data_IF_053544304475
#
_entry.id   IF_053544304475
#
_cell.length_a   1.000
_cell.length_b   1.000
_cell.length_c   1.000
_cell.angle_alpha   90.00
_cell.angle_beta   90.00
_cell.angle_gamma   90.00
#
_symmetry.space_group_name_H-M   'P 1'
#
loop_
_entity.id
_entity.type
_entity.pdbx_description
1 polymer ?
#
# COMPACT_ATOMS: atom_id res chain seq x y z
N UNK A 1 7.84 -19.13 15.88
CA UNK A 1 8.23 -17.62 15.28
C UNK A 1 8.76 -17.22 15.69
N UNK A 2 9.41 -16.85 16.95
CA UNK A 2 10.93 -16.12 17.34
C UNK A 2 12.34 -16.92 17.41
N UNK A 3 12.19 -18.17 17.99
CA UNK A 3 13.17 -19.35 16.84
C UNK A 3 13.34 -19.32 15.15
N UNK A 4 12.69 -18.72 14.77
CA UNK A 4 12.18 -18.94 12.76
C UNK A 4 12.81 -17.58 12.60
N UNK A 5 12.40 -16.63 13.17
CA UNK A 5 12.67 -15.22 12.64
C UNK A 5 13.41 -14.44 12.71
N UNK A 6 13.80 -14.82 14.10
CA UNK A 6 14.89 -13.81 15.21
C UNK A 6 16.34 -13.71 13.89
N UNK A 7 16.56 -12.64 13.86
CA UNK A 7 17.79 -12.36 12.81
C UNK A 7 19.04 -11.37 13.87
N UNK A 8 20.27 -12.04 13.61
CA UNK A 8 21.79 -11.55 14.40
C UNK A 8 21.88 -9.86 14.69
N UNK A 9 22.04 -9.82 15.74
CA UNK A 9 22.49 -8.18 16.22
C UNK A 9 21.97 -7.13 15.71
N UNK A 10 20.40 -7.26 16.09
CA UNK A 10 19.04 -6.84 15.88
C UNK A 10 18.27 -6.80 17.23
N UNK A 11 17.56 -5.99 18.07
CA UNK A 11 16.66 -5.85 18.72
C UNK A 11 15.07 -6.84 18.11
N UNK A 12 14.93 -7.76 17.92
CA UNK A 12 13.35 -8.93 17.50
C UNK A 12 12.51 -8.31 18.39
N UNK A 13 11.82 -7.60 17.52
CA UNK A 13 10.07 -7.17 18.28
C UNK A 13 9.27 -8.06 17.16
N UNK A 14 8.27 -8.53 17.43
CA UNK A 14 7.22 -9.20 16.86
C UNK A 14 5.74 -8.14 16.78
N UNK A 15 5.46 -7.31 16.42
CA UNK A 15 3.66 -7.13 16.43
C UNK A 15 2.51 -8.13 15.87
N UNK A 16 2.37 -9.02 17.49
CA UNK A 16 1.18 -9.83 16.64
C UNK A 16 -0.05 -9.38 17.27
N UNK A 17 -1.28 -10.50 17.02
CA UNK A 17 -2.82 -10.26 18.07
C UNK A 17 -2.82 -10.22 19.11
N UNK A 18 -2.41 -11.77 19.48
CA UNK A 18 -2.29 -12.08 21.07
C UNK A 18 -1.10 -12.98 21.36
N UNK A 19 0.35 -11.82 22.26
CA UNK A 19 1.36 -12.34 22.62
C UNK A 19 1.30 -13.44 24.12
N UNK A 20 -0.03 -14.71 23.56
CA UNK A 20 0.34 -15.82 24.73
C UNK A 20 -1.20 -14.76 25.95
N UNK A 21 -1.86 -13.99 25.50
CA UNK A 21 -2.64 -13.62 26.22
C UNK A 21 -2.72 -12.13 27.05
N UNK A 22 -1.28 -11.55 26.64
CA UNK A 22 -0.47 -10.33 27.23
C UNK A 22 -0.65 -9.16 26.48
N UNK A 23 -0.11 -7.91 26.76
CA UNK A 23 -0.16 -6.79 26.22
C UNK A 23 1.13 -6.97 25.54
N UNK A 24 2.46 -7.58 26.36
CA UNK A 24 3.88 -7.69 25.80
C UNK A 24 4.47 -8.66 27.08
N UNK A 25 5.69 -9.46 25.77
CA UNK A 25 6.82 -10.24 26.57
C UNK A 25 7.74 -10.06 25.94
N UNK A 26 8.83 -10.07 26.69
CA UNK A 26 10.46 -10.34 26.79
C UNK A 26 10.85 -12.29 26.78
N UNK A 27 11.11 -12.41 26.20
CA UNK A 27 11.40 -14.15 26.11
C UNK A 27 13.22 -14.01 26.19
N UNK A 28 13.69 -14.05 27.02
CA UNK A 28 15.06 -14.41 27.72
C UNK A 28 15.66 -15.43 26.70
N UNK A 29 15.15 -16.90 26.85
CA UNK A 29 15.86 -17.80 26.18
C UNK A 29 15.40 -17.92 24.84
N UNK A 30 14.84 -17.31 24.11
CA UNK A 30 14.23 -17.19 22.25
C UNK A 30 15.44 -15.40 21.53
N UNK A 31 15.87 -15.02 22.95
CA UNK A 31 15.72 -13.19 22.77
C UNK A 31 15.11 -12.53 21.68
N UNK A 32 13.95 -12.39 22.14
CA UNK A 32 12.77 -11.77 21.30
C UNK A 32 11.61 -10.85 22.13
N UNK A 33 10.97 -10.04 21.38
CA UNK A 33 10.17 -9.31 22.52
C UNK A 33 8.37 -9.42 21.48
N UNK A 34 7.81 -9.49 21.95
CA UNK A 34 6.76 -9.97 21.28
C UNK A 34 5.34 -8.66 22.44
N UNK A 35 4.62 -8.15 21.28
CA UNK A 35 4.05 -7.13 21.41
C UNK A 35 2.78 -7.20 20.79
N UNK A 36 1.07 -7.11 21.81
CA UNK A 36 -0.26 -7.17 21.15
C UNK A 36 -0.14 -6.01 20.09
N UNK A 37 -0.68 -6.08 19.16
CA UNK A 37 -1.21 -4.74 18.36
C UNK A 37 -1.89 -4.05 18.60
N UNK A 38 -2.60 -4.37 19.64
CA UNK A 38 -3.86 -3.44 20.67
C UNK A 38 -3.32 -3.13 21.76
N UNK A 39 -2.03 -2.60 22.36
CA UNK A 39 -1.12 -2.18 23.04
C UNK A 39 -0.14 -1.25 23.05
N UNK A 40 -0.29 -0.98 21.70
CA UNK A 40 0.57 -0.12 20.66
C UNK A 40 -0.02 0.95 19.73
N UNK A 41 -0.61 1.68 21.04
CA UNK A 41 -1.13 2.94 20.70
C UNK A 41 -0.42 3.96 20.57
N UNK A 42 0.10 5.13 20.26
CA UNK A 42 1.15 6.15 20.72
C UNK A 42 0.83 6.99 22.29
N UNK A 43 0.21 6.06 22.46
CA UNK A 43 0.39 6.77 24.42
C UNK A 43 0.46 5.30 25.25
N UNK A 44 0.78 4.12 23.95
CA UNK A 44 1.10 2.76 25.06
C UNK A 44 2.49 3.34 25.45
N UNK A 45 3.01 2.29 26.42
CA UNK A 45 4.27 2.44 27.08
C UNK A 45 4.98 0.66 26.82
N UNK A 46 3.82 -0.31 26.57
CA UNK A 46 4.41 -1.76 26.40
C UNK A 46 5.50 -1.73 25.61
N UNK A 47 5.58 -1.69 24.57
CA UNK A 47 7.36 -1.09 24.17
C UNK A 47 8.62 -1.13 25.03
N UNK A 48 8.56 -0.02 25.40
CA UNK A 48 9.50 0.79 26.49
C UNK A 48 9.30 -0.58 27.66
N UNK A 49 8.60 -0.94 28.68
CA UNK A 49 8.56 -1.52 29.60
C UNK A 49 9.66 -3.37 28.87
N UNK A 50 8.67 -3.68 27.54
CA UNK A 50 9.83 -5.23 27.21
C UNK A 50 10.97 -4.25 27.03
N UNK A 51 11.31 -3.63 26.74
CA UNK A 51 12.56 -3.18 26.19
C UNK A 51 13.43 -2.96 27.50
N UNK A 52 12.91 -2.48 28.44
CA UNK A 52 13.55 -2.76 29.97
C UNK A 52 13.95 -4.20 30.61
N UNK A 53 13.15 -4.75 30.20
CA UNK A 53 12.95 -6.46 30.62
C UNK A 53 14.80 -6.99 29.40
N UNK A 54 14.53 -6.90 27.79
CA UNK A 54 15.67 -6.88 27.07
C UNK A 54 17.41 -6.69 27.86
N UNK A 55 16.85 -5.24 28.60
CA UNK A 55 18.19 -4.39 28.73
C UNK A 55 18.35 -4.88 30.50
N UNK A 56 17.92 -5.90 30.82
CA UNK A 56 18.15 -6.49 32.32
C UNK A 56 17.29 -6.32 32.99
N UNK A 57 16.27 -5.54 33.01
CA UNK A 57 15.46 -4.71 33.74
C UNK A 57 14.67 -5.60 34.66
N UNK A 58 14.11 -5.62 36.11
CA UNK A 58 13.64 -6.64 37.06
C UNK A 58 12.22 -5.44 36.59
N UNK A 59 10.78 -5.78 37.16
CA UNK A 59 9.71 -5.14 37.18
C UNK A 59 9.89 -4.00 39.23
N UNK A 60 9.50 -3.31 39.26
CA UNK A 60 9.58 -2.18 40.79
C UNK A 60 9.58 -3.19 41.87
N UNK A 61 7.97 -4.28 40.98
CA UNK A 61 7.61 -5.15 42.36
C UNK A 61 8.01 -6.90 42.07
N UNK A 62 9.48 -6.73 41.84
CA UNK A 62 9.92 -8.08 41.90
C UNK A 62 9.95 -8.66 42.95
N UNK A 63 9.65 -10.32 42.97
CA UNK A 63 9.67 -11.24 43.98
C UNK A 63 7.94 -11.19 43.99
N UNK A 64 7.14 -9.84 43.82
CA UNK A 64 5.38 -10.08 44.04
C UNK A 64 4.91 -10.83 43.21
N UNK A 65 5.42 -10.95 42.10
CA UNK A 65 4.73 -11.39 40.48
C UNK A 65 4.66 -13.10 41.24
N UNK A 66 5.48 -13.62 41.49
CA UNK A 66 5.53 -15.12 41.79
C UNK A 66 4.10 -15.79 43.18
N UNK A 67 3.81 -14.54 43.82
CA UNK A 67 2.54 -14.37 44.64
C UNK A 67 1.06 -14.78 44.66
N UNK A 68 0.80 -16.34 44.72
CA UNK A 68 -0.30 -16.39 44.12
C UNK A 68 -1.54 -16.48 45.31
N UNK A 69 -0.97 -15.94 46.28
CA UNK A 69 -2.42 -15.50 47.25
C UNK A 69 -2.75 -14.00 47.45
N UNK A 70 -4.42 -14.24 47.75
CA UNK A 70 -4.34 -12.11 48.46
C UNK A 70 -3.31 -11.35 49.36
N UNK A 71 -2.78 -10.79 48.52
CA UNK A 71 -2.08 -10.07 49.51
C UNK A 71 -3.38 -9.05 50.47
N UNK A 72 -2.98 -8.97 51.93
CA UNK A 72 -3.25 -7.75 52.59
C UNK A 72 -2.46 -6.52 52.36
N UNK A 73 -2.44 -5.83 52.24
CA UNK A 73 -1.94 -4.23 51.15
C UNK A 73 -2.05 -3.70 53.56
N UNK A 74 -2.92 -3.78 53.92
CA UNK A 74 -3.33 -3.20 55.38
C UNK A 74 -2.77 -3.85 56.28
N UNK A 75 -1.74 -5.03 56.35
CA UNK A 75 -1.18 -5.39 57.12
C UNK A 75 0.78 -5.30 56.93
N UNK A 76 1.31 -5.35 57.74
CA UNK A 76 2.75 -4.93 57.52
C UNK A 76 3.21 -6.30 56.34
N UNK A 77 4.01 -5.82 55.13
CA UNK A 77 4.37 -7.11 54.73
C UNK A 77 5.97 -8.19 55.20
N UNK A 78 5.72 -9.50 54.82
CA UNK A 78 6.77 -10.06 55.71
C UNK A 78 7.78 -9.58 55.24
N UNK A 79 8.93 -9.99 55.67
CA UNK A 79 10.50 -9.42 55.43
C UNK A 79 11.00 -10.24 54.01
N UNK A 80 10.18 -11.57 53.99
CA UNK A 80 10.62 -12.16 52.80
C UNK A 80 9.35 -12.44 52.44
N UNK A 81 9.19 -12.50 50.93
CA UNK A 81 8.27 -13.20 49.86
C UNK A 81 8.51 -14.18 48.97
N UNK A 82 8.42 -15.57 49.32
CA UNK A 82 8.82 -16.87 48.05
C UNK A 82 10.24 -17.03 48.55
N UNK A 83 10.75 -16.18 49.30
CA UNK A 83 12.19 -16.32 49.82
C UNK A 83 13.03 -14.59 48.92
N UNK A 84 12.44 -14.12 48.68
CA UNK A 84 12.80 -12.60 48.11
C UNK A 84 12.89 -11.86 49.45
N UNK A 85 13.51 -10.69 49.09
CA UNK A 85 13.02 -9.49 50.48
C UNK A 85 12.60 -8.76 50.03
N UNK A 86 11.71 -8.38 50.69
CA UNK A 86 10.64 -7.47 50.33
C UNK A 86 11.57 -6.30 50.77
N UNK A 87 11.18 -4.91 49.60
CA UNK A 87 12.09 -3.58 49.88
C UNK A 87 11.36 -2.92 50.71
N UNK A 88 12.22 -2.64 51.53
CA UNK A 88 11.63 -1.27 52.46
C UNK A 88 11.80 -0.01 52.18
N UNK A 89 10.16 1.03 53.10
CA UNK A 89 10.47 2.20 52.17
C UNK A 89 11.75 3.11 52.92
N UNK A 90 12.18 2.72 53.90
CA UNK A 90 13.82 3.26 54.47
C UNK A 90 14.91 3.20 53.55
N UNK A 91 14.87 2.59 52.42
CA UNK A 91 15.95 1.61 51.05
C UNK A 91 16.55 1.19 52.25
N UNK A 92 16.68 0.68 53.15
CA UNK A 92 17.72 -0.16 54.03
C UNK A 92 18.12 -1.46 53.30
N UNK A 93 17.27 -1.72 52.25
CA UNK A 93 17.59 -3.22 51.53
C UNK A 93 17.40 -3.38 49.71
N UNK A 94 17.31 -1.94 49.63
CA UNK A 94 17.12 -1.22 47.94
C UNK A 94 17.82 -1.86 47.49
N UNK A 95 18.97 -2.31 47.15
CA UNK A 95 20.02 -2.67 46.74
C UNK A 95 20.30 -4.52 46.43
N UNK A 96 18.93 -5.09 47.20
CA UNK A 96 18.84 -6.75 47.22
C UNK A 96 17.47 -7.21 47.50
N UNK A 97 16.67 -5.95 47.56
CA UNK A 97 15.28 -6.38 47.61
C UNK A 97 14.80 -5.48 46.64
N UNK A 98 13.10 -5.76 45.93
CA UNK A 98 12.34 -5.33 44.89
C UNK A 98 13.27 -5.47 43.29
N UNK A 99 13.37 -4.38 42.85
CA UNK A 99 14.25 -4.74 41.56
C UNK A 99 15.64 -4.30 41.44
N UNK A 100 15.96 -4.21 42.71
CA UNK A 100 17.41 -3.99 42.81
C UNK A 100 18.21 -2.47 42.72
N UNK A 101 17.35 -1.37 42.13
CA UNK A 101 17.91 -0.20 42.30
C UNK A 101 17.20 0.80 43.34
N UNK A 102 18.30 1.73 44.09
CA UNK A 102 17.77 2.77 45.10
C UNK A 102 17.38 3.88 44.67
N UNK A 103 16.91 4.11 43.39
CA UNK A 103 16.13 5.20 42.93
C UNK A 103 15.28 4.94 42.44
N UNK A 104 14.66 4.08 42.40
CA UNK A 104 13.29 3.62 42.83
C UNK A 104 12.58 3.48 43.98
N UNK A 105 11.65 3.40 43.98
CA UNK A 105 10.72 3.36 45.36
C UNK A 105 9.74 2.12 45.74
N UNK A 106 9.98 1.30 46.69
CA UNK A 106 8.79 0.13 47.35
C UNK A 106 8.00 0.19 46.55
N UNK A 107 7.50 -0.84 45.89
CA UNK A 107 5.80 -1.05 45.24
C UNK A 107 6.08 -2.36 44.95
N UNK A 108 4.43 -2.59 45.55
CA UNK A 108 4.25 -4.06 46.05
C UNK A 108 2.92 -4.57 44.79
N UNK A 109 2.61 -3.65 43.33
CA UNK A 109 0.91 -4.21 42.92
C UNK A 109 1.66 -4.46 41.64
N UNK A 110 1.60 -5.96 41.80
CA UNK A 110 2.09 -7.09 40.47
C UNK A 110 0.73 -7.02 39.64
N UNK A 111 0.01 -6.27 39.52
CA UNK A 111 -1.32 -6.19 39.04
C UNK A 111 -1.48 -4.87 38.20
N UNK A 112 -2.01 -5.08 37.56
CA UNK A 112 -2.63 -3.51 36.74
C UNK A 112 -3.25 -2.31 37.57
N UNK A 113 -2.47 -1.11 37.62
CA UNK A 113 -3.56 -0.24 38.53
C UNK A 113 -3.42 1.12 38.18
N UNK A 114 -4.28 2.18 38.26
CA UNK A 114 -4.18 3.35 37.73
C UNK A 114 -3.94 4.19 39.21
N UNK A 115 -3.07 5.52 38.89
CA UNK A 115 -2.46 6.24 39.22
C UNK A 115 -3.51 7.82 40.07
N UNK A 116 -3.29 8.35 41.32
CA UNK A 116 -4.25 9.39 41.19
C UNK A 116 -3.31 10.67 40.72
N UNK A 117 -3.98 11.78 40.53
CA UNK A 117 -3.26 13.26 40.53
C UNK A 117 -1.61 13.48 41.04
N UNK A 118 -1.52 12.89 41.87
CA UNK A 118 0.17 12.83 42.32
C UNK A 118 0.94 11.51 41.58
N UNK A 119 0.90 11.02 40.66
CA UNK A 119 1.18 10.21 40.33
C UNK A 119 1.38 8.57 41.51
N UNK A 120 0.53 8.79 42.07
CA UNK A 120 0.47 7.42 43.30
C UNK A 120 -0.22 6.02 43.12
N UNK A 121 -0.19 5.38 43.53
CA UNK A 121 -1.06 4.42 43.07
C UNK A 121 -2.11 4.73 44.47
N UNK A 122 -3.62 4.17 43.76
CA UNK A 122 -4.84 4.71 44.61
C UNK A 122 -5.13 3.27 45.85
N UNK A 123 -4.34 2.39 46.11
CA UNK A 123 -3.74 1.59 47.30
C UNK A 123 -3.16 1.44 47.99
N UNK A 124 -3.08 1.82 49.29
CA UNK A 124 -2.02 1.60 50.21
C UNK A 124 -0.75 0.17 50.22
N UNK A 125 -0.28 0.61 50.13
CA UNK A 125 0.53 -0.55 51.09
C UNK A 125 1.42 -0.24 52.16
N UNK A 126 1.76 -1.74 52.98
CA UNK A 126 2.77 -1.52 54.62
C UNK A 126 3.64 -1.83 54.03
N UNK A 127 4.99 -1.59 53.91
CA UNK A 127 6.33 -2.05 54.28
C UNK A 127 6.78 -3.16 55.75
N UNK A 128 7.42 -3.68 55.89
CA UNK A 128 8.03 -5.24 57.11
C UNK A 128 8.30 -4.68 58.14
N UNK A 129 8.26 -2.79 57.95
CA UNK A 129 8.59 -2.25 59.26
C UNK A 129 7.46 -1.37 59.69
N UNK A 130 6.07 -1.58 59.30
CA UNK A 130 4.77 -1.05 59.15
C UNK A 130 4.23 0.22 58.65
N UNK A 131 5.46 0.94 57.69
CA UNK A 131 5.21 1.87 57.22
C UNK A 131 4.29 1.86 56.26
N UNK A 132 3.58 2.72 56.07
CA UNK A 132 2.30 3.06 54.76
C UNK A 132 2.85 3.99 53.47
N UNK A 133 2.58 3.38 52.39
CA UNK A 133 3.12 4.16 51.61
C UNK A 133 2.12 4.00 50.79
N UNK A 134 2.40 4.31 49.36
CA UNK A 134 1.49 4.37 47.74
C UNK A 134 2.64 4.13 47.17
N UNK A 135 2.54 2.81 45.92
CA UNK A 135 3.82 3.37 45.07
C UNK A 135 3.50 4.49 43.82
N UNK A 136 4.94 4.59 43.71
CA UNK A 136 5.06 5.69 42.61
C UNK A 136 4.52 5.31 41.05
N UNK A 137 3.79 5.86 40.22
CA UNK A 137 3.49 5.60 38.68
C UNK A 137 4.27 5.79 37.99
N UNK A 138 5.18 6.53 38.00
CA UNK A 138 6.48 7.24 37.11
C UNK A 138 6.86 6.27 36.67
N UNK A 139 6.97 4.80 37.23
CA UNK A 139 8.68 4.21 36.32
C UNK A 139 7.83 3.11 35.63
N UNK A 140 8.50 3.21 34.32
CA UNK A 140 7.84 2.85 32.98
C UNK A 140 7.91 0.48 33.67
N UNK A 141 8.78 0.09 34.11
CA UNK A 141 8.74 -1.09 35.02
C UNK A 141 7.75 -1.38 36.03
N UNK A 142 6.93 -0.51 36.33
CA UNK A 142 5.85 -0.99 36.89
C UNK A 142 4.14 -0.73 36.04
N UNK A 143 3.57 -1.75 36.98
CA UNK A 143 2.12 -2.00 36.15
C UNK A 143 1.56 -0.77 36.19
N UNK A 144 1.96 0.35 36.88
CA UNK A 144 0.67 1.45 36.61
C UNK A 144 0.07 1.81 35.25
N UNK A 145 -1.03 2.63 35.24
CA UNK A 145 -1.60 3.09 33.92
C UNK A 145 -0.87 3.50 33.14
N UNK A 146 -0.39 3.56 31.53
CA UNK A 146 0.59 4.24 30.80
C UNK A 146 0.46 5.79 30.84
N UNK A 147 -0.42 6.31 31.26
CA UNK A 147 -0.94 7.55 30.92
C UNK A 147 -0.10 8.79 32.68
N UNK A 148 0.79 7.51 33.21
CA UNK A 148 1.48 7.94 34.41
C UNK A 148 3.14 7.62 34.50
N UNK A 149 3.08 6.14 33.77
CA UNK A 149 4.46 5.63 33.52
C UNK A 149 5.43 6.53 32.69
N UNK A 150 6.37 7.23 32.59
CA UNK A 150 6.67 8.06 31.49
C UNK A 150 8.16 7.71 32.23
N UNK A 151 9.01 7.59 33.19
CA UNK A 151 10.82 7.39 33.24
C UNK A 151 11.04 5.79 33.09
N UNK A 152 12.34 6.03 33.24
CA UNK A 152 13.26 4.95 33.90
C UNK A 152 13.98 5.44 34.57
N UNK A 153 14.08 5.32 35.67
CA UNK A 153 15.39 5.57 36.87
C UNK A 153 16.41 6.26 36.01
N UNK A 154 17.28 6.81 36.61
CA UNK A 154 18.96 7.19 36.73
C UNK A 154 19.72 5.84 36.51
N UNK A 155 19.66 5.30 37.66
CA UNK A 155 20.18 3.62 37.69
C UNK A 155 19.94 2.99 36.94
N UNK A 156 18.54 2.28 36.49
CA UNK A 156 17.67 1.59 35.64
C UNK A 156 18.33 1.94 34.24
N UNK A 157 19.04 3.58 33.21
CA UNK A 157 18.90 3.86 32.10
C UNK A 157 20.78 3.07 32.69
N UNK A 158 21.64 3.26 33.66
CA UNK A 158 22.81 2.61 34.11
C UNK A 158 22.75 1.23 33.50
N UNK A 159 22.01 0.93 34.20
CA UNK A 159 21.94 -0.69 34.13
C UNK A 159 21.91 -1.56 32.94
N UNK A 160 20.29 -0.72 31.89
CA UNK A 160 20.54 -1.01 30.62
C UNK A 160 21.73 -0.62 29.77
N UNK A 161 22.53 0.55 29.91
CA UNK A 161 23.33 0.72 29.11
C UNK A 161 24.75 -0.53 29.11
N UNK A 162 25.09 -0.67 30.91
CA UNK A 162 25.66 -1.43 30.93
C UNK A 162 25.55 -2.89 30.07
N UNK A 163 24.37 -3.40 30.49
CA UNK A 163 23.92 -4.69 29.80
C UNK A 163 24.28 -4.16 28.51
N UNK A 164 23.69 -3.22 27.84
CA UNK A 164 23.95 -3.03 25.90
C UNK A 164 25.47 -3.05 26.24
N UNK A 165 26.41 -2.47 26.54
CA UNK A 165 27.99 -2.80 26.70
C UNK A 165 28.82 -4.03 26.85
N UNK A 166 28.14 -4.40 27.72
CA UNK A 166 28.93 -5.75 28.42
C UNK A 166 28.40 -7.33 27.71
N UNK A 167 26.97 -7.48 27.98
CA UNK A 167 26.12 -8.43 27.51
C UNK A 167 25.67 -8.35 26.08
N UNK A 168 25.43 -7.11 25.42
CA UNK A 168 24.91 -7.05 24.19
C UNK A 168 25.27 -6.22 23.37
N UNK A 169 26.85 -6.25 23.67
CA UNK A 169 27.70 -5.67 22.60
C UNK A 169 27.76 -6.11 21.02
N UNK A 170 26.88 -6.77 20.56
CA UNK A 170 26.72 -7.12 19.37
C UNK A 170 25.44 -6.01 18.44
N UNK A 171 24.96 -5.61 19.25
CA UNK A 171 23.70 -3.95 18.84
C UNK A 171 24.29 -3.12 18.49
N UNK A 172 25.75 -3.16 19.24
CA UNK A 172 26.36 -1.95 18.52
C UNK A 172 26.74 -2.01 17.44
N UNK A 173 26.18 -1.09 16.73
CA UNK A 173 27.29 -1.30 15.15
C UNK A 173 26.90 0.05 14.43
N UNK A 174 27.88 0.09 13.62
CA UNK A 174 27.51 1.27 12.71
C UNK A 174 26.30 1.83 12.34
N UNK A 175 25.19 2.76 12.62
CA UNK A 175 24.04 2.99 12.52
C UNK A 175 24.23 3.13 10.60
N UNK A 176 22.67 2.46 10.21
CA UNK A 176 22.66 2.79 8.89
C UNK A 176 22.52 4.64 8.29
N UNK A 177 22.95 5.22 7.53
CA UNK A 177 23.21 6.00 6.78
C UNK A 177 20.93 6.88 6.36
N UNK A 178 20.84 7.43 7.12
CA UNK A 178 19.12 7.02 6.80
C UNK A 178 18.77 7.50 5.72
N UNK A 179 19.72 8.66 4.72
CA UNK A 179 19.71 8.78 3.29
C UNK A 179 19.75 7.61 2.69
N UNK A 180 19.90 7.16 2.76
CA UNK A 180 20.26 5.33 1.93
C UNK A 180 18.81 4.52 2.13
N UNK A 181 18.14 4.54 2.93
CA UNK A 181 16.96 4.17 3.51
C UNK A 181 15.52 4.60 3.62
N UNK A 182 15.77 5.93 3.70
CA UNK A 182 14.75 7.11 3.66
C UNK A 182 13.52 7.06 2.46
N UNK A 183 12.22 6.67 2.71
CA UNK A 183 11.60 7.14 0.95
C UNK A 183 11.84 8.60 0.88
N UNK A 184 11.92 9.46 -0.34
CA UNK A 184 11.98 10.50 -0.28
C UNK A 184 10.42 11.05 -0.24
N UNK A 185 10.16 12.38 0.39
CA UNK A 185 9.09 13.24 0.20
C UNK A 185 8.41 12.84 -1.17
N UNK A 186 7.71 12.45 -1.90
CA UNK A 186 7.44 12.15 -3.11
C UNK A 186 5.83 12.66 -3.06
N UNK A 187 5.32 14.12 -3.39
CA UNK A 187 4.54 14.71 -3.21
C UNK A 187 3.55 13.79 -4.72
N UNK A 188 3.96 13.60 -5.56
CA UNK A 188 3.35 12.79 -6.54
C UNK A 188 4.05 11.90 -7.46
N UNK A 189 3.52 10.68 -7.80
CA UNK A 189 4.17 9.78 -8.52
C UNK A 189 3.91 9.81 -9.85
N UNK A 190 4.65 9.66 -10.83
CA UNK A 190 5.04 9.74 -12.11
C UNK A 190 3.91 8.94 -12.97
N UNK A 191 2.77 8.51 -13.52
CA UNK A 191 2.40 7.35 -14.00
C UNK A 191 2.85 7.04 -15.12
N UNK A 192 3.14 5.91 -15.61
CA UNK A 192 3.59 5.29 -16.81
C UNK A 192 2.42 4.78 -17.35
N UNK A 193 1.56 4.17 -16.63
CA UNK A 193 0.71 3.94 -17.57
C UNK A 193 -1.26 3.73 -16.59
N UNK A 194 -2.33 3.99 -16.95
CA UNK A 194 -2.65 4.83 -17.54
C UNK A 194 -2.56 6.42 -17.46
N UNK A 195 -1.96 7.05 -18.71
CA UNK A 195 -1.61 8.84 -18.19
C UNK A 195 -3.12 9.42 -18.46
N UNK A 196 -3.25 10.65 -17.69
CA UNK A 196 -4.59 11.31 -17.56
C UNK A 196 -5.41 11.62 -19.00
N UNK A 197 -4.77 11.35 -19.88
CA UNK A 197 -5.35 11.50 -21.45
C UNK A 197 -5.75 10.03 -21.68
N UNK A 198 -5.13 9.19 -21.34
CA UNK A 198 -5.74 7.69 -22.40
C UNK A 198 -7.51 7.22 -21.80
N UNK A 199 -7.90 7.25 -22.67
CA UNK A 199 -9.61 6.16 -22.27
C UNK A 199 -9.54 5.19 -22.74
N UNK A 200 -9.40 4.11 -21.27
CA UNK A 200 -9.36 2.53 -21.27
C UNK A 200 -10.71 2.31 -21.99
N UNK A 201 -10.58 1.22 -23.11
CA UNK A 201 -12.26 0.57 -23.45
C UNK A 201 -12.37 -0.80 -22.79
N UNK A 202 -11.42 -1.22 -21.91
CA UNK A 202 -11.05 -2.16 -21.47
C UNK A 202 -11.95 -2.72 -19.55
N UNK A 203 -12.61 -3.14 -19.46
CA UNK A 203 -13.17 -3.56 -17.76
C UNK A 203 -11.90 -3.52 -16.72
N UNK A 204 -10.63 -3.75 -17.45
CA UNK A 204 -9.72 -4.10 -16.61
C UNK A 204 -8.56 -2.80 -17.53
N UNK A 205 -7.41 -2.27 -15.99
CA UNK A 205 -6.65 -1.68 -16.22
C UNK A 205 -5.52 -2.36 -15.72
N UNK A 206 -4.31 -1.91 -15.82
CA UNK A 206 -2.75 -2.12 -15.50
C UNK A 206 -2.97 -0.42 -15.04
N UNK A 207 -2.47 -0.32 -13.27
CA UNK A 207 -1.80 1.04 -13.62
C UNK A 207 -0.21 0.66 -13.24
N UNK A 208 0.70 1.58 -13.81
CA UNK A 208 1.93 1.37 -13.61
C UNK A 208 2.24 2.66 -13.29
N UNK A 209 3.62 3.12 -12.56
CA UNK A 209 3.91 3.67 -12.54
C UNK A 209 5.61 3.98 -11.79
N UNK A 210 6.28 5.10 -11.89
CA UNK A 210 7.87 5.46 -12.06
C UNK A 210 8.00 4.61 -10.75
N UNK A 211 9.12 4.01 -10.03
CA UNK A 211 9.36 3.00 -9.23
C UNK A 211 10.02 4.41 -7.86
N UNK A 212 9.39 4.36 -6.43
CA UNK A 212 9.62 5.48 -5.34
C UNK A 212 11.55 4.97 -4.82
N UNK A 213 12.52 5.95 -5.16
CA UNK A 213 13.64 5.45 -4.90
C UNK A 213 13.31 4.79 -3.26
N UNK A 214 13.87 3.82 -2.76
CA UNK A 214 14.01 3.22 -1.05
C UNK A 214 12.73 2.47 -0.66
N UNK A 215 11.43 2.48 -1.80
CA UNK A 215 10.41 1.74 -1.53
C UNK A 215 10.22 0.15 -1.72
N UNK A 216 10.19 -0.55 -0.62
CA UNK A 216 10.41 -2.37 -1.26
C UNK A 216 8.67 -2.58 -1.88
N UNK A 217 7.28 -1.70 -1.42
CA UNK A 217 6.58 -1.67 -1.45
C UNK A 217 5.49 -0.54 -1.70
N UNK A 218 4.32 -1.04 -1.96
CA UNK A 218 3.35 0.21 -2.21
C UNK A 218 1.99 -0.22 -1.50
N UNK A 219 1.21 0.59 -0.23
CA UNK A 219 -0.25 0.50 -0.25
C UNK A 219 -1.14 1.51 -1.57
N UNK A 220 -1.62 0.44 -2.77
CA UNK A 220 -2.62 1.63 -3.68
C UNK A 220 -4.02 1.35 -3.35
N UNK A 221 -4.51 2.70 -3.69
CA UNK A 221 -5.78 2.92 -3.31
C UNK A 221 -6.56 3.52 -4.98
N UNK A 222 -7.76 2.46 -5.34
CA UNK A 222 -8.53 3.17 -6.46
C UNK A 222 -9.87 3.45 -6.16
N UNK A 223 -10.11 4.92 -6.72
CA UNK A 223 -11.50 5.19 -5.80
C UNK A 223 -12.21 5.78 -6.78
N UNK A 224 -13.87 6.26 -7.39
CA UNK A 224 -13.99 6.66 -8.66
C UNK A 224 -14.63 8.57 -7.64
N UNK A 225 -13.87 8.93 -6.45
CA UNK A 225 -14.02 10.17 -5.97
C UNK A 225 -12.44 10.30 -5.69
N UNK A 226 -12.27 11.55 -5.96
CA UNK A 226 -10.93 12.46 -5.95
C UNK A 226 -9.98 12.48 -4.12
N UNK A 227 -11.11 12.44 -3.24
CA UNK A 227 -11.33 12.98 -1.90
C UNK A 227 -10.87 11.62 -1.14
N UNK A 228 -10.63 10.36 -1.81
CA UNK A 228 -10.31 9.16 -0.86
C UNK A 228 -11.47 9.06 0.35
N UNK A 229 -12.49 9.75 0.89
CA UNK A 229 -13.38 10.02 1.68
C UNK A 229 -13.45 8.50 2.33
N UNK A 230 -14.55 7.68 1.33
CA UNK A 230 -14.37 6.34 1.84
C UNK A 230 -13.49 5.28 0.79
N UNK A 231 -12.64 4.42 1.03
CA UNK A 231 -11.98 3.80 0.02
C UNK A 231 -12.80 2.65 0.12
N UNK A 232 -12.39 2.72 -1.47
CA UNK A 232 -13.48 1.09 -2.02
C UNK A 232 -12.22 0.33 -2.23
N UNK A 233 -10.98 0.28 -2.87
CA UNK A 233 -9.68 -0.94 -3.04
C UNK A 233 -8.55 -0.27 -2.44
N UNK A 234 -8.00 -1.05 -1.79
CA UNK A 234 -6.61 -1.09 -1.16
C UNK A 234 -5.92 -2.02 -1.53
N UNK A 235 -5.05 -2.36 -1.82
CA UNK A 235 -4.06 -3.36 -1.91
C UNK A 235 -2.61 -3.02 -1.71
N UNK A 236 -2.19 -3.84 -0.98
CA UNK A 236 -0.63 -4.19 -0.96
C UNK A 236 0.28 -4.78 -2.66
N UNK A 237 1.37 -4.44 -2.59
CA UNK A 237 2.21 -4.81 -3.89
C UNK A 237 3.21 -4.63 -3.74
N UNK A 238 4.54 -5.57 -4.12
CA UNK A 238 5.78 -5.33 -4.17
C UNK A 238 6.49 -4.53 -5.38
N UNK A 239 6.05 -4.65 -6.78
CA UNK A 239 5.80 -4.25 -7.69
C UNK A 239 5.27 -2.86 -8.49
N UNK A 240 5.73 -1.66 -8.60
CA UNK A 240 5.69 -0.17 -9.28
C UNK A 240 4.44 -0.50 -10.26
N UNK A 241 3.03 -1.34 -9.87
CA UNK A 241 1.73 -2.01 -11.01
C UNK A 241 1.47 -2.65 -10.06
N UNK A 242 -0.24 -2.53 -10.61
CA UNK A 242 -0.87 -3.44 -10.47
C UNK A 242 -2.41 -3.25 -11.18
N UNK A 243 -3.09 -3.97 -11.41
CA UNK A 243 -4.43 -4.48 -12.45
C UNK A 243 -5.76 -4.45 -11.40
N UNK A 244 -6.41 -3.51 -12.01
CA UNK A 244 -7.78 -3.40 -11.52
C UNK A 244 -8.63 -4.16 -12.50
N UNK A 245 -9.89 -4.47 -12.08
CA UNK A 245 -10.78 -5.66 -12.99
C UNK A 245 -11.91 -5.19 -12.59
N UNK A 246 -12.98 -4.97 -13.17
CA UNK A 246 -14.44 -5.25 -13.28
C UNK A 246 -15.19 -3.61 -13.43
N UNK A 247 -14.02 -2.92 -13.54
CA UNK A 247 -14.14 -0.92 -13.59
C UNK A 247 -15.82 -0.94 -14.68
N UNK A 248 -16.31 0.33 -14.29
CA UNK A 248 -17.41 0.48 -15.12
C UNK A 248 -17.16 1.00 -16.01
N UNK A 249 -17.62 1.21 -17.19
CA UNK A 249 -17.50 2.43 -18.46
C UNK A 249 -17.98 3.77 -18.34
N UNK A 250 -17.62 4.70 -18.71
CA UNK A 250 -17.69 6.22 -18.93
C UNK A 250 -17.66 6.60 -17.24
N UNK A 251 -16.38 6.40 -16.65
CA UNK A 251 -16.18 6.97 -15.47
C UNK A 251 -14.64 7.40 -15.02
N UNK A 252 -14.18 8.33 -14.61
CA UNK A 252 -13.10 8.86 -14.08
C UNK A 252 -12.77 8.01 -12.72
N UNK A 253 -11.75 7.54 -12.85
CA UNK A 253 -11.51 6.83 -11.21
C UNK A 253 -9.71 8.01 -10.80
N UNK A 254 -9.83 7.95 -9.71
CA UNK A 254 -8.52 8.27 -9.42
C UNK A 254 -7.90 6.80 -8.46
N UNK A 255 -6.65 7.01 -8.69
CA UNK A 255 -5.72 6.48 -7.84
C UNK A 255 -4.30 6.99 -7.30
N UNK A 256 -3.94 6.79 -5.98
CA UNK A 256 -2.69 7.09 -5.45
C UNK A 256 -2.15 6.16 -4.68
N UNK A 257 -0.87 6.45 -4.32
CA UNK A 257 -0.08 5.57 -3.94
C UNK A 257 0.83 5.72 -2.91
N UNK A 258 1.06 4.31 -1.56
CA UNK A 258 1.46 4.98 -0.23
C UNK A 258 3.25 4.36 -0.70
N UNK A 259 4.15 4.64 -1.01
CA UNK A 259 5.41 3.75 -0.77
C UNK A 259 5.66 3.19 0.77
N UNK A 260 6.14 2.07 1.13
CA UNK A 260 6.53 1.20 2.42
C UNK A 260 7.74 1.04 2.07
N UNK A 261 8.47 0.90 3.08
CA UNK A 261 9.97 -0.11 3.49
C UNK A 261 10.09 -0.70 4.69
N UNK A 262 11.33 -1.07 5.07
CA UNK A 262 11.31 -1.62 6.63
C UNK A 262 11.19 -0.55 7.64
N UNK A 263 11.63 1.02 7.63
CA UNK A 263 12.20 1.81 8.36
C UNK A 263 10.61 2.78 8.20
N UNK A 264 9.85 3.02 6.67
CA UNK A 264 9.03 3.58 6.75
C UNK A 264 7.78 3.41 6.42
N UNK A 265 6.65 2.46 7.27
CA UNK A 265 5.36 2.47 7.14
C UNK A 265 4.32 3.38 6.77
N UNK A 266 4.61 4.62 7.47
CA UNK A 266 3.72 5.52 7.43
C UNK A 266 3.51 6.64 6.99
N UNK A 267 4.30 6.79 5.80
CA UNK A 267 4.46 7.97 4.85
C UNK A 267 3.35 8.22 4.38
N UNK A 268 3.03 9.56 3.96
CA UNK A 268 1.73 9.92 3.70
C UNK A 268 1.43 9.23 1.38
N UNK A 269 0.49 9.22 1.54
CA UNK A 269 -0.18 8.87 0.33
C UNK A 269 0.29 10.07 -0.71
N UNK A 270 0.78 9.55 -1.98
CA UNK A 270 0.85 11.38 -2.77
C UNK A 270 -0.15 11.27 -3.14
N UNK A 271 -0.36 12.89 -3.98
CA UNK A 271 -1.63 13.01 -4.53
C UNK A 271 -1.99 12.07 -6.08
N UNK A 272 -3.40 12.22 -5.78
CA UNK A 272 -3.97 11.33 -7.19
C UNK A 272 -4.01 11.70 -8.47
N UNK A 273 -3.42 10.68 -9.23
CA UNK A 273 -3.84 10.64 -10.74
C UNK A 273 -5.25 9.98 -11.39
N UNK A 274 -5.39 10.38 -12.26
CA UNK A 274 -6.55 9.94 -13.13
C UNK A 274 -6.58 9.26 -14.05
N UNK A 275 -7.49 8.58 -14.81
CA UNK A 275 -7.94 8.30 -15.94
C UNK A 275 -9.44 7.76 -16.52
N UNK A 276 -9.59 7.99 -17.48
CA UNK A 276 -10.74 7.82 -17.88
C UNK A 276 -11.40 6.07 -18.33
N UNK A 277 -12.14 5.79 -17.89
CA UNK A 277 -13.06 4.98 -18.68
C UNK A 277 -13.89 5.07 -19.98
N UNK A 278 -13.97 4.40 -21.41
CA UNK A 278 -15.16 4.70 -22.24
C UNK A 278 -15.33 3.96 -22.97
N UNK A 279 -16.61 3.67 -23.85
CA UNK A 279 -16.90 2.87 -25.12
C UNK A 279 -15.97 3.47 -26.04
N UNK A 280 -15.36 3.03 -26.94
CA UNK A 280 -15.02 3.42 -27.99
C UNK A 280 -15.98 2.82 -29.33
N UNK A 281 -16.54 3.44 -30.00
CA UNK A 281 -17.46 3.02 -31.21
C UNK A 281 -16.21 2.70 -32.10
N UNK A 282 -16.00 1.72 -32.21
CA UNK A 282 -14.47 1.65 -33.88
C UNK A 282 -15.94 1.92 -35.08
N UNK A 283 -14.76 2.70 -35.90
CA UNK A 283 -15.30 2.89 -37.07
C UNK A 283 -13.89 2.24 -38.34
N UNK A 284 -14.09 1.53 -37.69
CA UNK A 284 -12.86 0.43 -38.86
C UNK A 284 -13.84 -0.14 -39.95
N UNK A 285 -14.32 0.30 -41.00
CA UNK A 285 -14.82 -0.10 -42.12
C UNK A 285 -14.06 -1.40 -42.41
N UNK A 286 -14.37 -2.71 -42.71
CA UNK A 286 -13.45 -3.58 -43.13
C UNK A 286 -12.92 -2.67 -44.48
N UNK A 287 -12.16 -2.79 -45.15
CA UNK A 287 -11.36 -2.38 -46.03
C UNK A 287 -11.26 -3.59 -47.58
N UNK A 288 -11.88 -3.73 -48.78
CA UNK A 288 -11.11 -4.24 -49.86
C UNK A 288 -9.77 -3.91 -50.01
N UNK A 289 -8.84 -5.59 -50.68
CA UNK A 289 -7.62 -5.26 -50.90
C UNK A 289 -7.56 -4.13 -52.07
N UNK A 290 -6.53 -3.38 -51.81
CA UNK A 290 -6.06 -2.24 -53.43
C UNK A 290 -6.42 -2.59 -54.24
N UNK A 291 -5.47 -3.59 -54.99
CA UNK A 291 -5.38 -4.58 -56.35
C UNK A 291 -6.91 -5.03 -57.02
N UNK A 292 -8.04 -5.14 -55.76
CA UNK A 292 -9.34 -5.52 -56.48
C UNK A 292 -9.65 -5.42 -57.19
N UNK A 293 -9.51 -3.45 -57.32
CA UNK A 293 -10.24 -2.57 -58.75
C UNK A 293 -9.05 -2.29 -59.66
N UNK A 294 -9.22 -2.13 -60.79
CA UNK A 294 -8.20 -1.30 -61.65
C UNK A 294 -9.52 -0.71 -62.51
N UNK A 295 -9.00 0.65 -62.64
CA UNK A 295 -9.95 1.75 -63.42
C UNK A 295 -8.89 2.45 -64.60
N UNK A 296 -9.54 2.03 -65.88
CA UNK A 296 -9.15 2.51 -66.83
C UNK A 296 -9.85 3.18 -68.15
N UNK A 297 -9.43 4.11 -69.20
CA UNK A 297 -8.44 4.86 -68.88
C UNK A 297 -8.22 5.96 -67.59
N UNK A 298 -7.68 5.97 -66.91
CA UNK A 298 -7.46 7.15 -66.19
C UNK A 298 -6.48 7.53 -66.18
N UNK A 299 -6.50 9.24 -66.31
CA UNK A 299 -7.00 9.73 -66.91
C UNK A 299 -8.47 9.71 -67.64
N UNK A 300 -9.50 10.05 -67.90
CA UNK A 300 -10.50 9.60 -68.87
C UNK A 300 -10.42 10.61 -69.57
N UNK A 301 -10.36 10.28 -70.80
CA UNK A 301 -10.33 11.37 -72.13
C UNK A 301 -11.65 10.96 -73.44
N UNK A 302 -12.18 9.81 -73.08
CA UNK A 302 -13.04 9.38 -73.82
C UNK A 302 -14.35 9.23 -73.81
N UNK A 303 -14.82 10.26 -72.81
CA UNK A 303 -16.30 10.42 -72.12
C UNK A 303 -16.57 9.06 -71.72
N UNK A 304 -15.36 8.22 -71.41
CA UNK A 304 -15.88 6.47 -70.53
C UNK A 304 -14.74 6.21 -69.87
N UNK A 305 -14.60 5.48 -68.80
CA UNK A 305 -14.09 4.20 -68.18
C UNK A 305 -14.26 2.62 -68.03
N UNK A 306 -13.48 2.37 -67.89
CA UNK A 306 -13.93 0.84 -66.90
C UNK A 306 -13.14 0.64 -65.93
N UNK A 307 -14.53 0.39 -65.10
CA UNK A 307 -14.43 -0.52 -63.09
C UNK A 307 -13.92 -2.36 -63.86
N UNK A 308 -13.15 -2.53 -63.67
CA UNK A 308 -12.64 -3.72 -63.49
C UNK A 308 -12.52 -3.95 -61.90
N UNK A 309 -13.03 -5.52 -61.63
CA UNK A 309 -12.88 -6.01 -60.18
C UNK A 309 -13.00 -6.99 -60.19
N UNK A 310 -11.39 -7.49 -59.71
CA UNK A 310 -11.09 -9.41 -59.66
C UNK A 310 -11.43 -9.43 -58.01
N UNK A 311 -12.53 -9.75 -58.29
CA UNK A 311 -13.39 -10.41 -56.78
C UNK A 311 -13.04 -12.37 -57.01
N UNK A 312 -12.25 -12.65 -55.94
CA UNK A 312 -12.08 -14.16 -55.71
C UNK A 312 -13.25 -14.87 -55.49
N UNK A 313 -14.02 -14.27 -54.89
CA UNK A 313 -15.26 -15.31 -54.67
C UNK A 313 -16.39 -14.08 -55.04
N UNK A 314 -17.55 -14.76 -54.77
CA UNK A 314 -18.98 -14.22 -55.25
C UNK A 314 -19.19 -13.20 -53.88
N UNK A 315 -19.64 -12.43 -54.61
CA UNK A 315 -20.06 -10.90 -53.82
C UNK A 315 -21.27 -10.04 -54.25
N UNK A 316 -22.18 -9.45 -53.63
CA UNK A 316 -22.77 -8.63 -53.78
C UNK A 316 -22.35 -7.16 -53.42
N UNK A 317 -22.91 -5.94 -54.10
CA UNK A 317 -23.08 -4.79 -53.41
C UNK A 317 -23.15 -3.66 -54.32
N UNK A 318 -22.34 -2.58 -54.47
CA UNK A 318 -22.62 -0.94 -55.63
C UNK A 318 -21.25 -0.45 -55.59
N UNK A 319 -21.24 -0.28 -56.61
CA UNK A 319 -20.14 1.40 -56.63
C UNK A 319 -21.36 2.87 -56.89
N UNK A 320 -20.33 3.84 -56.08
CA UNK A 320 -20.66 4.98 -56.67
C UNK A 320 -19.53 5.94 -56.96
N UNK A 321 -20.00 6.53 -57.93
CA UNK A 321 -18.99 7.96 -58.16
C UNK A 321 -19.25 9.48 -57.84
N UNK A 322 -18.47 9.40 -57.01
CA UNK A 322 -18.59 10.70 -55.93
C UNK A 322 -17.53 12.38 -56.73
N UNK A 323 -18.16 13.55 -56.79
CA UNK A 323 -17.44 14.67 -57.09
C UNK A 323 -16.70 14.56 -55.73
N UNK A 324 -15.61 15.82 -55.85
CA UNK A 324 -14.84 16.59 -55.13
C UNK A 324 -15.74 17.07 -54.19
N UNK A 325 -17.21 17.50 -54.00
CA UNK A 325 -18.03 17.66 -53.00
C UNK A 325 -18.46 16.75 -51.66
N UNK A 326 -18.52 15.67 -52.46
CA UNK A 326 -18.98 14.23 -51.98
C UNK A 326 -20.05 13.88 -52.59
N UNK A 327 -20.71 14.21 -53.48
CA UNK A 327 -21.92 14.58 -54.15
C UNK A 327 -21.55 13.25 -54.90
N UNK A 328 -23.17 12.27 -54.41
CA UNK A 328 -22.60 10.67 -55.80
C UNK A 328 -23.57 11.51 -56.94
N UNK A 329 -22.63 11.01 -57.98
CA UNK A 329 -23.18 11.82 -59.41
C UNK A 329 -23.46 10.23 -59.98
N UNK A 330 -23.03 9.57 -59.90
CA UNK A 330 -23.67 8.45 -60.35
C UNK A 330 -23.79 6.54 -59.14
N UNK A 331 -24.19 5.78 -59.41
CA UNK A 331 -24.26 4.75 -58.76
C UNK A 331 -24.75 3.85 -59.55
N UNK A 332 -24.44 2.56 -59.02
CA UNK A 332 -25.13 1.46 -59.65
C UNK A 332 -24.76 0.13 -58.68
N UNK A 333 -25.45 -0.93 -58.60
CA UNK A 333 -25.43 -2.28 -58.06
C UNK A 333 -24.57 -3.26 -58.75
N UNK A 334 -23.53 -3.98 -58.12
CA UNK A 334 -23.28 -5.11 -59.10
C UNK A 334 -22.39 -6.15 -57.92
N UNK A 335 -22.76 -7.76 -58.82
CA UNK A 335 -22.91 -8.93 -58.70
C UNK A 335 -21.47 -9.19 -58.97
N UNK A 336 -20.77 -9.95 -58.23
CA UNK A 336 -19.52 -10.40 -58.65
C UNK A 336 -19.61 -12.35 -58.70
N UNK A 337 -19.43 -13.00 -59.24
CA UNK A 337 -19.67 -14.61 -59.12
C UNK A 337 -18.35 -15.17 -59.06
N UNK A 338 -17.18 -14.39 -58.48
CA UNK A 338 -15.97 -15.61 -58.33
C UNK A 338 -14.92 -15.21 -59.40
N UNK A 339 -15.68 -15.24 -60.84
CA UNK A 339 -14.75 -14.56 -61.87
C UNK A 339 -15.02 -12.74 -62.30
N UNK A 340 -13.93 -11.91 -62.40
CA UNK A 340 -13.62 -10.74 -62.26
C UNK A 340 -14.82 -10.32 -63.11
N UNK A 341 -15.46 -9.00 -62.59
CA UNK A 341 -16.28 -8.22 -63.22
C UNK A 341 -15.75 -6.34 -64.07
N UNK A 342 -16.44 -6.57 -65.25
CA UNK A 342 -15.99 -5.10 -65.89
C UNK A 342 -17.48 -4.51 -66.19
N UNK A 343 -17.20 -3.32 -65.67
CA UNK A 343 -18.27 -2.60 -66.12
C UNK A 343 -17.60 -1.29 -66.64
N UNK A 344 -18.33 -0.49 -67.97
CA UNK A 344 -17.63 -0.09 -68.71
C UNK A 344 -19.09 1.55 -67.77
N UNK A 345 -18.52 2.83 -67.39
CA UNK A 345 -19.22 4.00 -66.67
C UNK A 345 -18.75 4.92 -67.84
N UNK A 346 -19.83 5.37 -68.28
CA UNK A 346 -19.77 6.84 -68.89
C UNK A 346 -20.02 8.45 -68.22
N UNK A 347 -18.69 9.26 -68.64
CA UNK A 347 -18.78 10.13 -68.20
C UNK A 347 -18.89 11.57 -68.90
N UNK A 348 -19.76 10.93 -69.47
CA UNK A 348 -20.46 12.22 -70.92
C UNK A 348 -21.27 13.02 -69.78
N UNK A 349 -21.33 14.50 -70.29
CA UNK A 349 -21.96 15.74 -69.02
C UNK A 349 -21.48 15.78 -67.57
N UNK A 350 -20.25 15.00 -67.43
CA UNK A 350 -20.12 15.21 -66.10
C UNK A 350 -19.02 16.43 -66.17
N UNK A 351 -18.71 17.17 -65.30
CA UNK A 351 -17.44 18.51 -65.86
C UNK A 351 -15.96 17.45 -65.33
N UNK A 352 -15.40 18.33 -66.10
CA UNK A 352 -13.69 17.90 -65.72
C UNK A 352 -13.00 18.26 -64.33
N UNK A 353 -12.68 17.20 -63.94
CA UNK A 353 -12.09 17.41 -62.35
C UNK A 353 -11.60 15.83 -62.00
N UNK A 354 -11.91 16.44 -60.73
CA UNK A 354 -11.23 14.88 -59.79
C UNK A 354 -12.54 14.38 -58.69
N UNK A 355 -12.84 12.86 -59.34
CA UNK A 355 -13.76 12.39 -58.61
C UNK A 355 -13.79 11.01 -58.07
N UNK A 356 -13.86 9.94 -56.95
CA UNK A 356 -13.88 9.03 -56.43
C UNK A 356 -14.63 8.01 -56.53
N UNK A 357 -14.36 6.73 -56.73
CA UNK A 357 -15.11 5.43 -57.47
C UNK A 357 -15.38 5.14 -56.16
N UNK A 358 -16.03 4.82 -55.12
CA UNK A 358 -16.28 4.16 -53.56
C UNK A 358 -17.20 2.78 -54.31
N UNK A 359 -16.68 1.53 -54.16
CA UNK A 359 -16.85 0.35 -54.18
C UNK A 359 -16.92 -0.22 -52.76
N UNK A 360 -18.43 -0.66 -52.70
CA UNK A 360 -18.62 -1.29 -51.35
C UNK A 360 -19.37 -3.39 -51.52
N UNK A 361 -18.79 -3.79 -51.24
CA UNK A 361 -19.05 -5.64 -51.26
C UNK A 361 -18.74 -5.90 -50.28
N UNK A 362 -20.34 -6.70 -49.71
CA UNK A 362 -20.83 -6.92 -48.96
C UNK A 362 -20.75 -5.66 -47.57
N UNK A 363 -19.70 -6.17 -46.80
CA UNK A 363 -19.61 -5.35 -45.63
C UNK A 363 -18.43 -4.03 -45.60
N UNK A 364 -17.31 -4.69 -46.56
CA UNK A 364 -16.25 -3.83 -47.05
C UNK A 364 -16.45 -3.38 -48.11
N UNK A 365 -15.40 -2.19 -48.23
CA UNK A 365 -15.35 -0.75 -48.92
C UNK A 365 -13.99 -0.75 -50.04
N UNK A 366 -13.79 -0.30 -50.98
CA UNK A 366 -12.21 0.44 -51.38
C UNK A 366 -12.66 2.11 -52.10
N UNK A 367 -11.98 3.00 -52.22
CA UNK A 367 -11.97 3.67 -52.69
C UNK A 367 -10.42 4.39 -53.67
N UNK A 368 -10.95 4.76 -55.03
CA UNK A 368 -9.95 4.92 -55.65
C UNK A 368 -10.37 6.39 -56.70
N UNK A 369 -9.39 7.19 -56.81
CA UNK A 369 -9.87 8.30 -57.41
C UNK A 369 -10.25 7.99 -58.89
N UNK A 370 -10.80 9.03 -59.46
CA UNK A 370 -10.75 8.91 -60.99
C UNK A 370 -10.66 10.63 -61.48
N UNK A 371 -9.86 11.03 -62.12
CA UNK A 371 -9.46 12.07 -63.01
C UNK A 371 -10.17 11.83 -64.08
N UNK A 372 -11.47 13.13 -64.44
CA UNK A 372 -11.78 13.43 -66.09
C UNK A 372 -11.33 14.88 -66.97
N UNK A 373 -10.76 14.50 -67.95
CA UNK A 373 -10.31 15.56 -68.58
C UNK A 373 -11.41 15.96 -69.51
#
# INVERSE_FOLDING_TARGET
MMAENNLPNVINCYVVESPAGNCGYFSPGLDGIALAKGCLAPSDHTWAHEIGHFLSLNHTFFGWEYYDEEVNFDLPAPEFLNGWEVEKVDRSNCQTAGDGFCDTPADYLAFRWNCNNRNESTIEQTDPNGVVFRSDARYIMSYSSDRCATIFSEEQIGAMRANLLEERAELIGPQPELSDILIPDTEQVTPIYPTADDLLTIRSVTIEWEPIPNADSYIVQLNPFRVFSVVFNEFIVNEPRITFDALLSNETYYWRVKPINETDTCHPFTRPNSFDTGTVVSSREAQLPEDMISLFPNPVTQEVFTLDIQAGKAASGYWQLRNSKGQVVQAQNIRTDGFGVQQRISTAGLPTGMYWLRLVLDDKQLTKKVIIH
#
